data_IF_843060384829
#
_entry.id   IF_843060384829
#
_cell.length_a   1.000
_cell.length_b   1.000
_cell.length_c   1.000
_cell.angle_alpha   90.00
_cell.angle_beta   90.00
_cell.angle_gamma   90.00
#
_symmetry.space_group_name_H-M   'P 1'
#
loop_
_entity.id
_entity.type
_entity.pdbx_description
1 polymer ?
#
# COMPACT_ATOMS: atom_id res chain seq x y z
N UNK A 1 -3.24 -21.79 -3.07
CA UNK A 1 -3.62 -19.91 -3.09
C UNK A 1 -4.39 -20.00 -4.49
N UNK A 2 -5.21 -19.30 -4.38
CA UNK A 2 -6.43 -19.31 -5.10
C UNK A 2 -6.33 -17.63 -5.44
N UNK A 3 -5.53 -17.05 -5.63
CA UNK A 3 -5.85 -15.20 -5.88
C UNK A 3 -4.71 -14.93 -6.78
N UNK A 4 -5.18 -14.35 -8.01
CA UNK A 4 -4.49 -13.77 -9.16
C UNK A 4 -4.47 -11.85 -8.67
N UNK A 5 -3.39 -11.31 -9.11
CA UNK A 5 -3.17 -9.74 -8.98
C UNK A 5 -3.17 -9.13 -10.84
N UNK A 6 -3.66 -8.82 -11.30
CA UNK A 6 -3.85 -8.30 -12.40
C UNK A 6 -3.97 -7.04 -13.50
N UNK A 7 -2.66 -6.13 -13.27
CA UNK A 7 -2.57 -4.95 -13.82
C UNK A 7 -3.10 -4.20 -15.19
N UNK A 8 -2.47 -5.47 -16.11
CA UNK A 8 -3.03 -5.18 -17.67
C UNK A 8 -3.24 -6.78 -18.63
N UNK A 9 -4.27 -6.30 -19.40
CA UNK A 9 -4.50 -7.50 -20.86
C UNK A 9 -3.29 -6.83 -21.73
N UNK A 10 -2.51 -8.30 -22.18
CA UNK A 10 -1.81 -8.05 -23.46
C UNK A 10 -2.78 -8.09 -24.37
N UNK A 11 -2.74 -7.38 -25.62
CA UNK A 11 -4.08 -7.88 -27.00
C UNK A 11 -2.57 -8.31 -27.78
N UNK A 12 -3.57 -9.26 -28.86
CA UNK A 12 -2.70 -9.69 -30.06
C UNK A 12 -2.36 -8.68 -31.25
N UNK A 13 -2.87 -7.60 -30.59
CA UNK A 13 -2.56 -6.24 -31.85
C UNK A 13 -0.89 -5.66 -31.51
N UNK A 14 -0.68 -6.15 -29.87
CA UNK A 14 0.83 -5.01 -29.56
C UNK A 14 -0.05 -4.60 -28.59
N UNK A 15 -0.83 -4.00 -28.07
CA UNK A 15 -1.72 -3.16 -27.26
C UNK A 15 -2.23 -3.60 -26.05
N UNK A 16 -1.69 -2.87 -24.60
CA UNK A 16 -1.92 -3.26 -23.53
C UNK A 16 -3.20 -2.67 -23.10
N UNK A 17 -3.85 -3.21 -22.44
CA UNK A 17 -5.40 -2.38 -21.24
C UNK A 17 -4.88 -2.80 -20.42
N UNK A 18 -4.93 -1.07 -19.73
CA UNK A 18 -4.50 -1.19 -18.45
C UNK A 18 -5.88 -1.02 -17.31
N UNK A 19 -5.67 -2.05 -16.24
CA UNK A 19 -7.25 -1.78 -15.24
C UNK A 19 -7.47 -0.88 -14.62
N UNK A 20 -6.51 -0.31 -14.31
CA UNK A 20 -5.90 1.04 -13.40
C UNK A 20 -6.17 2.51 -14.06
N UNK A 21 -5.82 2.30 -15.20
CA UNK A 21 -5.84 3.38 -16.00
C UNK A 21 -7.03 4.20 -16.69
N UNK A 22 -6.89 5.78 -15.90
CA UNK A 22 -8.48 6.16 -16.74
C UNK A 22 -8.38 6.58 -18.23
N UNK A 23 -7.12 6.32 -18.54
CA UNK A 23 -7.43 6.72 -20.23
C UNK A 23 -7.86 5.77 -20.73
N UNK A 24 -8.25 4.08 -19.81
CA UNK A 24 -8.76 3.45 -20.75
C UNK A 24 -10.69 3.85 -20.65
N UNK A 25 -11.17 3.13 -21.71
CA UNK A 25 -12.62 3.83 -21.74
C UNK A 25 -13.07 3.31 -20.04
N UNK A 26 -14.26 3.34 -19.69
CA UNK A 26 -14.01 3.91 -18.34
C UNK A 26 -15.99 1.98 -18.47
N UNK A 27 -16.59 2.25 -19.72
CA UNK A 27 -17.42 1.39 -20.13
C UNK A 27 -16.81 0.14 -20.09
N UNK A 28 -15.18 -0.29 -20.53
CA UNK A 28 -14.85 -1.73 -20.72
C UNK A 28 -14.14 -1.94 -19.26
N UNK A 29 -13.40 -1.06 -18.75
CA UNK A 29 -13.50 -1.36 -17.14
C UNK A 29 -14.56 -1.41 -16.06
N UNK A 30 -15.93 -1.07 -16.40
CA UNK A 30 -17.05 -1.68 -15.94
C UNK A 30 -17.52 -2.67 -15.95
N UNK A 31 -17.21 -2.92 -17.19
CA UNK A 31 -17.93 -4.52 -17.72
C UNK A 31 -16.96 -5.57 -17.31
N UNK A 32 -15.38 -5.18 -17.24
CA UNK A 32 -14.85 -6.33 -16.73
C UNK A 32 -14.77 -6.42 -15.54
N UNK A 33 -15.10 -5.02 -14.57
CA UNK A 33 -16.09 -5.10 -12.97
C UNK A 33 -16.85 -6.17 -12.97
N UNK A 34 -17.82 -5.92 -13.67
CA UNK A 34 -19.38 -6.79 -13.42
C UNK A 34 -18.96 -7.93 -13.35
N UNK A 35 -17.58 -8.57 -14.57
CA UNK A 35 -17.41 -10.04 -15.07
C UNK A 35 -16.25 -10.90 -13.83
N UNK A 36 -16.14 -9.59 -13.59
CA UNK A 36 -15.29 -10.67 -12.11
C UNK A 36 -15.86 -10.45 -11.06
N UNK A 37 -16.44 -9.58 -10.24
CA UNK A 37 -17.15 -9.71 -9.18
C UNK A 37 -18.60 -10.92 -9.51
N UNK A 38 -19.02 -11.34 -10.44
CA UNK A 38 -19.97 -12.37 -10.64
C UNK A 38 -18.92 -13.59 -10.55
N UNK A 39 -17.58 -14.12 -10.42
CA UNK A 39 -16.84 -14.77 -11.03
C UNK A 39 -16.08 -15.15 -9.45
N UNK A 40 -15.81 -14.26 -9.03
CA UNK A 40 -14.59 -13.47 -7.37
C UNK A 40 -15.40 -13.70 -6.59
N UNK A 41 -14.81 -14.48 -5.44
CA UNK A 41 -15.51 -14.01 -4.03
C UNK A 41 -14.86 -12.76 -3.60
N UNK A 42 -14.03 -12.38 -3.67
CA UNK A 42 -13.44 -11.78 -3.54
C UNK A 42 -12.70 -10.37 -4.54
N UNK A 43 -12.81 -9.27 -4.58
CA UNK A 43 -12.14 -7.87 -5.75
C UNK A 43 -12.12 -6.97 -4.99
N UNK A 44 -10.74 -7.01 -5.15
CA UNK A 44 -9.90 -5.46 -4.72
C UNK A 44 -9.08 -4.55 -5.58
N UNK A 45 -9.32 -3.71 -5.75
CA UNK A 45 -8.88 -2.62 -6.88
C UNK A 45 -8.76 -1.50 -6.27
N UNK A 46 -8.79 -0.57 -7.16
CA UNK A 46 -8.36 1.30 -6.87
C UNK A 46 -9.57 1.88 -5.75
N UNK A 47 -9.26 2.32 -4.74
CA UNK A 47 -10.51 2.51 -3.69
C UNK A 47 -10.84 1.75 -2.74
N UNK A 48 -10.48 0.32 -2.77
CA UNK A 48 -10.59 -0.91 -1.49
C UNK A 48 -9.85 -0.41 -0.70
N UNK A 49 -8.51 -0.43 -0.76
CA UNK A 49 -7.24 -0.01 0.21
C UNK A 49 -6.13 0.56 -0.62
N UNK A 50 -5.16 0.81 0.04
CA UNK A 50 -3.50 1.13 -0.51
C UNK A 50 -3.06 0.53 -0.99
N UNK A 51 -3.07 -1.05 -0.88
CA UNK A 51 -2.37 -2.29 -1.37
C UNK A 51 -2.50 -2.22 -3.12
N UNK A 52 -4.14 -1.95 -3.35
CA UNK A 52 -4.75 -2.36 -4.91
C UNK A 52 -4.97 -1.09 -5.36
N UNK A 53 -3.90 0.21 -5.42
CA UNK A 53 -4.30 1.19 -6.17
C UNK A 53 -3.90 1.10 -7.52
N UNK A 54 -3.10 0.49 -7.85
CA UNK A 54 -2.13 -0.06 -8.88
C UNK A 54 -2.75 -1.30 -9.93
N UNK A 55 -3.17 -2.23 -8.97
CA UNK A 55 -3.31 -3.50 -9.56
C UNK A 55 -5.26 -4.36 -9.23
N UNK A 56 -5.73 -5.05 -9.88
CA UNK A 56 -7.10 -5.52 -9.46
C UNK A 56 -6.56 -7.34 -8.75
N UNK A 57 -6.70 -7.49 -7.49
CA UNK A 57 -6.76 -8.59 -6.91
C UNK A 57 -8.28 -9.37 -7.15
N UNK A 58 -7.67 -10.44 -7.44
CA UNK A 58 -9.09 -11.77 -8.18
C UNK A 58 -8.91 -13.26 -6.91
N UNK A 59 -9.71 -12.83 -5.89
CA UNK A 59 -9.50 -14.22 -4.93
C UNK A 59 -11.02 -15.23 -5.09
N UNK A 60 -10.71 -16.12 -4.80
CA UNK A 60 -11.61 -17.43 -5.39
C UNK A 60 -11.66 -18.21 -3.69
N UNK A 61 -10.96 -18.02 -3.17
CA UNK A 61 -10.83 -18.77 -1.67
C UNK A 61 -12.10 -18.48 -0.86
N UNK A 62 -13.35 -19.17 -0.20
CA UNK A 62 -14.52 -19.07 0.37
C UNK A 62 -14.19 -18.18 1.40
N UNK A 63 -15.22 -17.32 1.80
CA UNK A 63 -15.21 -16.36 2.88
C UNK A 63 -16.07 -17.10 3.79
N UNK A 64 -15.93 -17.12 4.99
CA UNK A 64 -17.53 -17.48 6.27
C UNK A 64 -18.63 -16.62 5.87
N UNK A 65 -19.55 -17.96 5.62
CA UNK A 65 -21.02 -17.78 5.10
C UNK A 65 -21.20 -17.25 3.73
N UNK A 66 -20.76 -17.89 2.94
CA UNK A 66 -19.77 -17.46 1.81
C UNK A 66 -20.06 -15.83 1.22
N UNK A 67 -19.53 -15.08 1.83
CA UNK A 67 -19.57 -13.45 1.87
C UNK A 67 -18.34 -13.63 0.56
N UNK A 68 -18.95 -11.87 -0.65
CA UNK A 68 -18.74 -12.02 -1.36
C UNK A 68 -18.31 -10.44 -0.98
N UNK A 69 -16.79 -9.80 -1.68
CA UNK A 69 -16.14 -8.47 -1.86
C UNK A 69 -16.44 -7.84 -3.12
N UNK A 70 -16.89 -6.98 -3.81
CA UNK A 70 -16.36 -6.37 -4.84
C UNK A 70 -16.51 -4.88 -4.35
N UNK A 71 -15.06 -4.83 -3.91
CA UNK A 71 -14.39 -3.28 -4.04
C UNK A 71 -13.59 -2.97 -5.31
N UNK A 72 -13.83 -2.06 -6.26
CA UNK A 72 -12.85 -1.62 -7.08
C UNK A 72 -13.96 -0.30 -7.58
N UNK A 73 -12.92 0.74 -7.12
CA UNK A 73 -13.69 1.87 -8.21
C UNK A 73 -13.34 2.55 -9.55
N UNK A 74 -14.44 2.35 -10.53
CA UNK A 74 -13.48 2.97 -11.67
C UNK A 74 -13.88 4.44 -12.11
N UNK A 75 -12.69 4.77 -12.05
CA UNK A 75 -12.54 6.20 -11.83
C UNK A 75 -13.21 6.89 -13.24
N UNK A 76 -13.75 7.92 -13.43
CA UNK A 76 -13.65 8.49 -14.91
C UNK A 76 -12.11 8.81 -15.33
N UNK A 77 -12.55 9.30 -16.70
CA UNK A 77 -11.09 10.22 -17.55
C UNK A 77 -10.82 11.44 -16.67
N UNK A 78 -9.77 11.76 -16.42
CA UNK A 78 -9.36 13.44 -16.13
C UNK A 78 -10.11 14.20 -16.89
N UNK A 79 -10.36 15.17 -16.73
CA UNK A 79 -10.79 16.53 -17.64
C UNK A 79 -9.60 16.83 -18.54
N UNK A 80 -9.44 16.82 -20.06
CA UNK A 80 -8.45 17.53 -20.63
C UNK A 80 -8.22 18.38 -20.82
N UNK A 81 -8.86 19.33 -20.19
CA UNK A 81 -8.39 20.75 -19.73
C UNK A 81 -8.92 20.99 -17.75
N UNK A 82 -7.81 21.89 -17.68
CA UNK A 82 -7.80 22.24 -15.91
C UNK A 82 -8.92 22.69 -15.58
N UNK A 83 -9.64 22.76 -15.17
CA UNK A 83 -10.72 24.09 -14.55
C UNK A 83 -9.69 25.11 -14.49
N UNK A 84 -10.42 26.32 -15.03
CA UNK A 84 -9.63 27.99 -14.67
C UNK A 84 -9.47 28.04 -12.84
N UNK A 85 -8.46 27.92 -12.89
CA UNK A 85 -7.95 27.93 -11.36
C UNK A 85 -8.32 29.44 -10.65
N UNK A 86 -8.70 29.44 -9.22
CA UNK A 86 -9.63 30.79 -9.28
C UNK A 86 -8.39 31.27 -9.36
N UNK A 87 -8.95 33.51 -9.65
CA UNK A 87 -7.82 33.86 -9.30
C UNK A 87 -7.13 34.09 -8.88
N UNK A 88 -5.65 34.61 -8.12
CA UNK A 88 -5.08 34.62 -7.42
C UNK A 88 -5.42 35.84 -6.05
N UNK A 89 -5.46 35.20 -4.99
CA UNK A 89 -5.55 36.11 -3.91
C UNK A 89 -5.02 37.87 -3.61
N UNK A 90 -6.03 38.26 -3.77
CA UNK A 90 -5.25 39.62 -4.05
C UNK A 90 -4.53 40.01 -3.08
N UNK A 91 -3.15 41.07 -3.11
CA UNK A 91 -2.23 41.67 -2.58
C UNK A 91 -2.85 41.91 -1.10
N UNK A 92 -4.17 42.68 -1.32
CA UNK A 92 -4.91 43.38 0.01
C UNK A 92 -5.86 42.55 0.46
N UNK A 93 -5.89 41.05 0.73
CA UNK A 93 -6.63 40.33 1.34
C UNK A 93 -6.36 39.90 3.09
N UNK A 94 -6.87 40.35 3.54
CA UNK A 94 -6.77 40.26 4.83
C UNK A 94 -5.95 38.60 5.12
N UNK A 95 -4.72 38.36 6.49
CA UNK A 95 -4.63 37.07 6.41
C UNK A 95 -5.51 35.92 6.39
N UNK A 96 -5.56 34.89 5.88
CA UNK A 96 -6.22 33.67 6.02
C UNK A 96 -6.63 33.30 7.69
N UNK A 97 -7.32 33.69 8.73
CA UNK A 97 -7.65 33.07 9.95
C UNK A 97 -7.45 31.98 10.13
N UNK A 98 -5.83 31.69 10.84
CA UNK A 98 -5.34 30.38 11.73
C UNK A 98 -6.12 30.77 12.71
N UNK A 99 -6.58 29.12 13.24
CA UNK A 99 -6.73 28.86 14.47
C UNK A 99 -5.61 28.81 15.35
N UNK A 100 -6.57 29.74 16.34
CA UNK A 100 -5.89 30.26 17.70
C UNK A 100 -4.58 29.08 18.48
N UNK A 101 -3.35 28.93 18.20
CA UNK A 101 -3.18 28.17 19.19
C UNK A 101 -3.13 28.19 20.50
N UNK A 102 -3.78 28.23 21.15
CA UNK A 102 -3.90 28.39 22.83
C UNK A 102 -2.61 27.67 23.17
N UNK A 103 -1.50 28.94 23.60
CA UNK A 103 -0.23 28.41 24.20
C UNK A 103 -0.04 29.91 25.21
N UNK A 104 -0.47 29.46 26.53
CA UNK A 104 -0.43 30.89 27.43
C UNK A 104 -0.37 29.81 28.72
N UNK A 105 1.06 29.50 29.03
CA UNK A 105 1.44 29.43 30.36
C UNK A 105 0.92 28.35 31.52
N UNK A 106 1.52 27.77 31.29
CA UNK A 106 1.74 26.92 33.21
C UNK A 106 2.82 27.64 33.92
N UNK A 107 2.60 28.22 35.29
CA UNK A 107 3.69 28.75 35.84
C UNK A 107 4.87 27.37 36.63
N UNK A 108 5.81 28.32 37.18
CA UNK A 108 6.20 27.42 38.12
C UNK A 108 6.20 26.56 38.42
N UNK A 109 6.94 25.78 38.86
CA UNK A 109 7.24 24.83 40.10
C UNK A 109 8.18 24.52 40.78
N UNK A 110 8.92 24.29 41.35
CA UNK A 110 10.37 24.41 42.10
C UNK A 110 10.98 23.17 41.64
N UNK A 111 12.36 23.34 41.60
CA UNK A 111 13.35 22.42 41.42
C UNK A 111 13.56 21.31 42.55
N UNK A 112 13.27 20.22 42.44
CA UNK A 112 13.93 18.69 43.20
C UNK A 112 15.43 18.81 42.54
N UNK A 113 16.20 18.24 43.69
CA UNK A 113 17.44 17.85 42.72
C UNK A 113 17.79 16.53 42.67
N UNK A 114 19.03 16.20 41.55
CA UNK A 114 19.03 14.78 41.26
C UNK A 114 20.44 15.12 41.49
N UNK A 115 20.91 14.02 41.83
CA UNK A 115 22.38 13.71 42.80
C UNK A 115 22.99 12.77 41.57
N UNK A 116 24.35 13.09 40.97
CA UNK A 116 25.27 12.53 40.03
C UNK A 116 25.35 11.18 39.75
N UNK A 117 25.71 10.34 38.81
CA UNK A 117 26.56 9.78 37.70
C UNK A 117 26.72 9.33 36.91
N UNK A 118 27.10 9.98 35.93
CA UNK A 118 28.58 9.82 35.05
C UNK A 118 28.39 8.10 34.47
N UNK A 119 29.21 8.45 32.92
CA UNK A 119 29.38 7.90 31.55
C UNK A 119 30.23 6.81 31.47
N UNK A 120 30.18 5.79 30.57
CA UNK A 120 31.89 5.92 29.98
C UNK A 120 31.20 5.63 28.38
N UNK A 121 31.70 6.75 27.24
CA UNK A 121 32.84 6.29 26.34
C UNK A 121 33.09 6.18 25.47
N UNK A 122 33.58 6.06 24.46
CA UNK A 122 33.38 5.89 23.11
C UNK A 122 34.85 4.76 22.27
N UNK A 123 34.80 3.80 21.22
CA UNK A 123 35.43 3.53 20.40
C UNK A 123 35.18 3.08 19.20
N UNK A 124 35.44 3.88 18.10
CA UNK A 124 35.77 3.27 16.73
C UNK A 124 35.72 2.08 16.46
N UNK A 125 35.59 1.23 15.20
CA UNK A 125 36.14 1.62 13.92
C UNK A 125 35.53 1.26 12.47
N UNK A 126 36.04 1.78 11.59
CA UNK A 126 35.65 1.60 9.54
C UNK A 126 35.93 0.20 9.05
N UNK A 127 34.93 0.42 8.29
CA UNK A 127 35.05 0.16 6.77
C UNK A 127 34.97 -0.85 6.29
N UNK A 128 33.70 -1.07 5.32
CA UNK A 128 34.10 -1.28 3.51
C UNK A 128 33.46 -2.61 3.42
N UNK A 129 33.08 -2.97 2.57
CA UNK A 129 33.14 -3.67 0.87
C UNK A 129 32.89 -5.08 0.96
N UNK A 130 31.83 -6.03 0.51
CA UNK A 130 31.84 -6.88 -0.78
C UNK A 130 32.91 -7.25 -1.48
N UNK A 131 33.15 -8.34 -2.18
CA UNK A 131 32.15 -9.88 -2.80
C UNK A 131 32.60 -11.14 -2.75
N UNK A 132 31.52 -11.86 -3.52
CA UNK A 132 31.55 -12.81 -4.21
C UNK A 132 32.23 -14.27 -4.16
N UNK A 133 31.80 -15.42 -3.97
CA UNK A 133 32.05 -16.41 -4.95
C UNK A 133 31.46 -17.34 -4.51
N UNK A 134 31.27 -18.65 -5.58
CA UNK A 134 30.31 -19.75 -5.83
C UNK A 134 31.11 -21.18 -4.80
N UNK A 135 30.16 -21.95 -4.32
CA UNK A 135 30.63 -23.58 -4.91
C UNK A 135 29.61 -24.73 -4.12
N UNK A 136 28.76 -25.55 -4.59
CA UNK A 136 27.93 -26.44 -5.22
C UNK A 136 28.22 -27.73 -4.11
N UNK A 137 27.94 -27.89 -3.11
CA UNK A 137 28.21 -29.76 -3.01
C UNK A 137 26.94 -30.02 -1.82
N UNK A 138 26.42 -31.07 -2.61
CA UNK A 138 25.14 -32.02 -2.38
C UNK A 138 26.02 -33.17 -1.50
N UNK A 139 25.54 -34.34 -0.85
CA UNK A 139 23.80 -34.93 -0.62
C UNK A 139 24.23 -35.20 0.93
N UNK A 140 22.81 -35.91 1.14
CA UNK A 140 21.88 -36.96 1.54
C UNK A 140 22.79 -37.30 3.14
N UNK A 141 21.66 -37.53 4.39
CA UNK A 141 20.85 -39.07 4.79
C UNK A 141 19.93 -38.85 5.64
N UNK A 142 18.64 -39.04 5.28
CA UNK A 142 17.61 -39.79 5.85
C UNK A 142 17.50 -39.83 7.43
N UNK A 143 15.89 -40.42 7.86
CA UNK A 143 15.14 -41.12 8.69
C UNK A 143 15.31 -40.41 10.03
N UNK A 144 14.19 -39.87 10.41
CA UNK A 144 12.95 -40.85 11.12
C UNK A 144 11.44 -40.19 11.25
N UNK A 145 10.32 -41.06 11.25
CA UNK A 145 8.88 -40.80 11.26
C UNK A 145 8.62 -40.66 13.34
N UNK A 146 7.97 -39.78 13.22
CA UNK A 146 6.97 -40.11 14.64
C UNK A 146 5.74 -39.23 14.33
N UNK A 147 4.91 -40.29 14.11
CA UNK A 147 3.31 -39.93 14.19
C UNK A 147 2.59 -40.08 15.60
N UNK A 148 2.04 -38.99 16.35
CA UNK A 148 0.64 -39.54 17.25
C UNK A 148 0.19 -38.31 17.63
N UNK A 149 -1.48 -37.94 16.71
CA UNK A 149 -2.47 -38.87 17.10
C UNK A 149 -3.27 -38.66 18.46
N UNK A 150 -4.34 -37.80 18.81
CA UNK A 150 -5.26 -38.14 19.10
C UNK A 150 -5.24 -37.67 20.72
N UNK A 151 -6.25 -36.91 21.52
CA UNK A 151 -7.10 -37.32 21.52
C UNK A 151 -8.03 -35.66 21.04
#
# INVERSE_FOLDING_TARGET
ANALDVRAFGLANGKSISLTDRSVPRDLRETVLHSVCARFSTVLGPGSDWYHEDHIHLDLAERRSNYRICQWNVYDPLPQVAPLLPAERPEGAPPREVAQKADASRPDAPKADHGKADEPDAAKSDDAAAPESAAETKPQQTKKRRQSRRF
#
